data_IF_860898043493
#
_entry.id   IF_860898043493
#
_cell.length_a   1.000
_cell.length_b   1.000
_cell.length_c   1.000
_cell.angle_alpha   90.00
_cell.angle_beta   90.00
_cell.angle_gamma   90.00
#
_symmetry.space_group_name_H-M   'P 1'
#
loop_
_entity.id
_entity.type
_entity.pdbx_description
1 polymer ?
#
# COMPACT_ATOMS: atom_id res chain seq x y z
N UNK A 1 27.22 -5.83 -40.28
CA UNK A 1 27.24 -7.08 -39.89
C UNK A 1 27.90 -6.75 -38.37
N UNK A 2 27.51 -7.04 -37.70
CA UNK A 2 26.83 -7.77 -36.66
C UNK A 2 27.50 -7.98 -35.41
N UNK A 3 27.66 -7.31 -34.20
CA UNK A 3 26.01 -8.14 -33.49
C UNK A 3 27.04 -9.38 -32.56
N UNK A 4 26.80 -9.03 -31.10
CA UNK A 4 27.30 -9.88 -30.32
C UNK A 4 26.14 -9.39 -28.91
N UNK A 5 25.39 -10.48 -28.25
CA UNK A 5 24.84 -9.46 -27.10
C UNK A 5 24.69 -9.54 -25.92
N UNK A 6 24.71 -8.98 -25.32
CA UNK A 6 24.57 -8.61 -24.07
C UNK A 6 23.17 -9.78 -23.05
N UNK A 7 23.75 -10.45 -22.38
CA UNK A 7 23.35 -11.76 -22.01
C UNK A 7 23.67 -11.34 -20.20
N UNK A 8 22.41 -11.26 -19.33
CA UNK A 8 22.97 -11.49 -18.13
C UNK A 8 22.37 -10.19 -16.91
N UNK A 9 20.91 -10.25 -16.72
CA UNK A 9 20.33 -9.25 -15.96
C UNK A 9 19.44 -9.94 -15.48
N UNK A 10 18.83 -10.74 -15.57
CA UNK A 10 17.40 -11.47 -15.53
C UNK A 10 17.70 -12.79 -14.18
N UNK A 11 18.80 -12.85 -13.72
CA UNK A 11 18.81 -14.05 -12.38
C UNK A 11 18.68 -13.42 -10.89
N UNK A 12 19.19 -12.07 -11.23
CA UNK A 12 19.20 -11.35 -9.86
C UNK A 12 17.85 -10.87 -8.88
N UNK A 13 16.91 -10.27 -10.03
CA UNK A 13 15.71 -10.24 -9.47
C UNK A 13 14.66 -11.14 -8.93
N UNK A 14 15.31 -12.78 -9.43
CA UNK A 14 14.44 -13.90 -8.95
C UNK A 14 15.02 -14.48 -7.59
N UNK A 15 16.26 -13.89 -7.39
CA UNK A 15 16.67 -14.32 -6.15
C UNK A 15 16.36 -13.39 -5.28
N UNK A 16 15.95 -12.22 -5.59
CA UNK A 16 15.15 -11.19 -4.34
C UNK A 16 13.91 -11.42 -3.98
N UNK A 17 13.02 -11.93 -5.16
CA UNK A 17 11.99 -12.49 -4.90
C UNK A 17 11.89 -13.95 -3.93
N UNK A 18 13.11 -15.03 -4.92
CA UNK A 18 13.13 -16.11 -3.50
C UNK A 18 13.05 -15.66 -2.24
N UNK A 19 14.34 -14.87 -2.18
CA UNK A 19 14.55 -14.18 -0.50
C UNK A 19 13.64 -14.03 -0.16
N UNK A 20 12.33 -12.64 0.05
CA UNK A 20 11.39 -12.09 -0.15
C UNK A 20 10.11 -13.15 0.43
N UNK A 21 10.30 -14.61 -0.47
CA UNK A 21 9.08 -15.40 0.37
C UNK A 21 9.63 -16.30 1.17
N UNK A 22 10.87 -16.79 1.24
CA UNK A 22 11.70 -16.91 2.64
C UNK A 22 11.17 -16.68 3.87
N UNK A 23 11.26 -15.23 3.58
CA UNK A 23 11.61 -14.19 4.72
C UNK A 23 9.96 -14.29 5.14
N UNK A 24 8.87 -14.38 4.18
CA UNK A 24 7.21 -14.56 4.48
C UNK A 24 7.38 -15.64 5.27
N UNK A 25 7.96 -16.79 5.21
CA UNK A 25 7.51 -17.95 5.72
C UNK A 25 8.21 -17.91 6.82
N UNK A 26 9.43 -17.43 6.83
CA UNK A 26 9.68 -17.65 8.62
C UNK A 26 9.32 -16.78 9.67
N UNK A 27 8.44 -15.22 9.04
CA UNK A 27 7.68 -15.12 10.45
C UNK A 27 8.85 -13.92 10.26
N UNK A 28 9.82 -13.46 10.00
CA UNK A 28 10.55 -12.39 10.64
C UNK A 28 10.06 -11.15 8.75
N UNK A 29 9.65 -10.19 9.86
CA UNK A 29 9.23 -9.23 9.07
C UNK A 29 10.33 -8.37 8.72
N UNK A 30 10.60 -7.78 7.50
CA UNK A 30 11.56 -7.11 7.21
C UNK A 30 11.08 -5.43 7.90
N UNK A 31 12.34 -4.37 7.99
CA UNK A 31 12.55 -3.20 8.56
C UNK A 31 12.24 -2.56 8.23
N UNK A 32 11.67 -2.35 6.94
CA UNK A 32 11.56 -1.66 6.02
C UNK A 32 10.17 -1.75 5.60
N UNK A 33 9.44 -0.71 5.64
CA UNK A 33 7.90 0.02 5.41
C UNK A 33 7.80 0.06 3.49
N UNK A 34 7.94 -1.25 3.41
CA UNK A 34 7.21 -0.88 2.06
C UNK A 34 6.36 -2.71 1.79
N UNK A 35 5.06 -2.20 1.73
CA UNK A 35 3.93 -2.69 0.70
C UNK A 35 2.93 -1.56 0.92
N UNK A 36 2.37 -0.66 0.48
CA UNK A 36 1.09 0.13 1.44
C UNK A 36 0.26 0.22 -0.47
N UNK A 37 -0.05 -1.05 -0.62
CA UNK A 37 -0.98 -1.47 -1.70
C UNK A 37 -2.52 -0.59 -1.24
N UNK A 38 -2.85 0.32 -1.79
CA UNK A 38 -3.66 1.61 -1.40
C UNK A 38 -4.57 1.15 -2.33
N UNK A 39 -5.36 0.11 -2.27
CA UNK A 39 -6.46 -0.26 -2.95
C UNK A 39 -7.87 0.58 -2.92
N UNK A 40 -7.43 1.67 -4.01
CA UNK A 40 -8.41 2.40 -3.73
C UNK A 40 -9.57 1.38 -4.77
N UNK A 41 -10.78 1.71 -4.40
CA UNK A 41 -11.58 1.55 -5.28
C UNK A 41 -12.47 1.98 -6.30
N UNK A 42 -12.03 2.19 -7.29
CA UNK A 42 -12.39 3.15 -8.64
C UNK A 42 -13.52 2.42 -9.53
N UNK A 43 -15.04 3.31 -9.44
CA UNK A 43 -15.48 3.36 -10.38
C UNK A 43 -15.20 3.81 -11.89
N UNK A 44 -15.38 3.11 -12.76
CA UNK A 44 -14.37 3.66 -14.31
C UNK A 44 -15.88 3.68 -14.82
N UNK A 45 -16.30 4.74 -15.59
CA UNK A 45 -17.35 5.04 -16.18
C UNK A 45 -16.45 4.75 -17.94
N UNK A 46 -16.56 3.61 -18.54
CA UNK A 46 -16.23 3.29 -19.52
C UNK A 46 -15.42 2.19 -20.11
N UNK A 47 -15.43 1.17 -19.03
CA UNK A 47 -14.65 -0.32 -19.96
C UNK A 47 -15.52 -1.20 -18.31
N UNK A 48 -16.50 -2.07 -19.40
CA UNK A 48 -16.77 -3.30 -18.68
C UNK A 48 -15.92 -3.95 -18.06
N UNK A 49 -14.49 -3.81 -17.12
CA UNK A 49 -13.87 -4.46 -16.33
C UNK A 49 -14.54 -4.67 -15.28
N UNK A 50 -14.90 -6.48 -15.00
CA UNK A 50 -15.82 -7.31 -13.86
C UNK A 50 -14.05 -7.23 -12.96
N UNK A 51 -13.96 -7.21 -11.88
CA UNK A 51 -12.91 -7.27 -10.99
C UNK A 51 -12.05 -6.28 -10.67
N UNK A 52 -11.12 -6.51 -10.05
CA UNK A 52 -10.54 -5.66 -8.92
C UNK A 52 -9.15 -5.35 -9.87
N UNK A 53 -8.64 -3.91 -10.24
CA UNK A 53 -7.61 -3.70 -11.30
C UNK A 53 -6.50 -2.66 -10.38
N UNK A 54 -5.76 -3.18 -10.82
CA UNK A 54 -4.13 -2.41 -10.13
C UNK A 54 -4.18 -0.92 -10.42
N UNK A 55 -3.86 -0.09 -10.28
CA UNK A 55 -3.73 1.30 -10.79
C UNK A 55 -2.51 1.73 -10.95
N UNK A 56 -1.50 1.98 -9.68
CA UNK A 56 -0.12 2.01 -9.69
C UNK A 56 0.48 1.79 -8.18
N UNK A 57 1.88 1.44 -7.90
CA UNK A 57 2.15 1.88 -6.51
C UNK A 57 3.31 2.99 -7.10
N UNK A 58 3.83 2.90 -5.63
CA UNK A 58 4.91 4.53 -5.82
C UNK A 58 5.83 3.98 -4.48
N UNK A 59 7.07 3.82 -4.82
CA UNK A 59 8.31 3.56 -3.36
C UNK A 59 8.14 5.07 -2.74
N UNK A 60 7.64 5.63 -1.26
CA UNK A 60 7.88 6.30 -0.80
C UNK A 60 8.33 6.23 0.87
N UNK A 61 9.21 5.10 0.70
CA UNK A 61 10.05 4.80 1.79
C UNK A 61 11.03 5.87 2.66
N UNK A 62 11.11 6.83 1.24
CA UNK A 62 12.33 7.96 1.87
C UNK A 62 11.08 9.23 2.41
N UNK A 63 10.24 9.29 2.14
CA UNK A 63 9.68 10.27 1.90
C UNK A 63 8.07 10.01 3.12
N UNK A 64 7.72 9.11 3.47
CA UNK A 64 6.45 8.92 4.25
C UNK A 64 6.52 8.85 5.55
N UNK A 65 7.20 9.94 6.59
CA UNK A 65 7.69 9.43 7.97
C UNK A 65 7.12 10.84 9.00
N UNK A 66 6.00 11.25 8.02
CA UNK A 66 5.35 11.96 8.34
C UNK A 66 3.70 12.16 8.22
N UNK A 67 2.52 12.17 8.94
CA UNK A 67 0.90 12.36 8.34
C UNK A 67 0.89 13.46 7.48
N UNK A 68 1.43 14.79 7.42
CA UNK A 68 1.10 15.52 6.61
C UNK A 68 1.85 14.54 5.01
N UNK A 69 2.80 14.11 4.72
CA UNK A 69 3.21 13.41 3.60
C UNK A 69 2.40 12.39 2.73
N UNK A 70 1.98 11.62 4.02
CA UNK A 70 1.30 10.83 3.55
C UNK A 70 -0.59 11.35 2.96
N UNK A 71 -0.91 12.20 4.07
CA UNK A 71 -2.25 12.93 3.50
C UNK A 71 -1.43 13.75 1.69
N UNK A 72 -0.59 14.47 1.74
CA UNK A 72 -0.35 14.59 0.13
C UNK A 72 -0.15 13.31 -0.84
N UNK A 73 0.52 12.83 -0.37
CA UNK A 73 0.21 11.15 -1.06
C UNK A 73 -1.10 11.25 -1.32
N UNK A 74 -1.69 10.63 -0.63
CA UNK A 74 -3.07 9.67 -0.97
C UNK A 74 -4.11 11.04 -1.56
N UNK A 75 -3.96 12.66 -1.18
CA UNK A 75 -4.78 13.30 -1.58
C UNK A 75 -4.21 13.55 -3.27
N UNK A 76 -3.22 13.50 -3.93
CA UNK A 76 -3.01 13.62 -5.19
C UNK A 76 -3.48 12.54 -5.52
N UNK A 77 -3.26 11.12 -5.46
CA UNK A 77 -4.25 9.75 -5.98
C UNK A 77 -5.37 10.40 -6.38
N UNK A 78 -6.18 10.73 -5.01
CA UNK A 78 -7.98 11.31 -5.10
C UNK A 78 -7.97 11.81 -5.96
N UNK A 79 -7.09 13.00 -6.70
CA UNK A 79 -6.80 14.05 -7.24
C UNK A 79 -7.06 13.31 -8.97
N UNK A 80 -6.41 12.45 -9.08
CA UNK A 80 -5.96 11.67 -10.33
C UNK A 80 -6.90 10.87 -10.75
N UNK A 81 -7.49 10.52 -9.80
CA UNK A 81 -8.57 9.38 -9.91
C UNK A 81 -9.60 9.99 -10.49
N UNK A 82 -10.12 11.23 -9.56
CA UNK A 82 -11.32 12.29 -9.57
C UNK A 82 -12.11 11.64 -8.25
N UNK A 83 -12.21 12.09 -7.19
CA UNK A 83 -12.69 12.25 -6.15
C UNK A 83 -14.29 11.35 -6.36
N UNK A 84 -15.31 11.65 -7.02
CA UNK A 84 -16.45 11.24 -8.04
C UNK A 84 -16.34 10.05 -8.27
N UNK A 85 -15.04 8.99 -8.69
CA UNK A 85 -14.57 8.04 -8.74
C UNK A 85 -14.35 6.79 -7.09
N UNK A 86 -14.02 7.34 -6.26
CA UNK A 86 -13.20 7.29 -4.80
C UNK A 86 -14.02 6.89 -3.91
N UNK A 87 -14.73 5.78 -3.31
CA UNK A 87 -15.44 5.36 -2.47
C UNK A 87 -14.86 5.79 -1.12
N UNK A 88 -13.78 4.85 -1.12
CA UNK A 88 -13.16 4.48 0.46
C UNK A 88 -11.77 4.51 -0.08
N UNK A 89 -11.11 5.08 0.62
CA UNK A 89 -9.45 5.04 1.37
C UNK A 89 -8.95 4.22 2.39
N UNK A 90 -8.36 2.95 2.54
CA UNK A 90 -8.09 1.90 3.55
C UNK A 90 -6.25 2.05 3.21
N UNK A 91 -5.66 2.71 4.43
CA UNK A 91 -4.42 2.74 5.32
C UNK A 91 -3.85 1.82 5.88
N UNK A 92 -2.96 1.66 6.26
CA UNK A 92 -2.31 1.10 7.20
C UNK A 92 -2.83 1.95 8.58
N UNK A 93 -2.70 1.01 9.97
CA UNK A 93 -3.54 2.05 11.19
C UNK A 93 -2.24 2.44 12.24
N UNK A 94 -1.05 2.48 11.41
CA UNK A 94 -0.12 3.48 12.10
C UNK A 94 -0.49 4.87 11.92
N UNK A 95 0.03 5.45 13.17
CA UNK A 95 -0.50 6.96 13.67
C UNK A 95 -0.54 7.88 12.41
N UNK A 96 0.59 8.01 12.02
CA UNK A 96 0.95 8.95 10.14
C UNK A 96 -0.23 8.21 9.47
N UNK A 97 -0.55 7.51 9.49
CA UNK A 97 -1.46 7.04 8.12
C UNK A 97 -3.03 7.02 8.94
N UNK A 98 -3.16 7.01 10.22
CA UNK A 98 -4.77 7.57 10.97
C UNK A 98 -4.64 9.21 11.12
N UNK A 99 -3.67 9.65 11.09
CA UNK A 99 -3.84 11.40 11.10
C UNK A 99 -3.84 11.45 9.29
N UNK A 100 -3.35 10.73 8.30
CA UNK A 100 -3.70 11.57 7.35
C UNK A 100 -4.81 10.69 6.80
N UNK A 101 -5.62 9.57 6.98
CA UNK A 101 -6.86 9.05 6.48
C UNK A 101 -7.88 9.96 7.35
N UNK A 102 -8.21 10.16 8.27
CA UNK A 102 -8.74 11.50 9.00
C UNK A 102 -8.74 12.57 8.41
N UNK A 103 -7.55 12.92 7.88
CA UNK A 103 -7.49 14.81 7.25
C UNK A 103 -8.42 14.52 5.84
N UNK A 104 -7.99 13.51 5.40
CA UNK A 104 -8.54 12.96 3.92
C UNK A 104 -10.24 13.11 3.60
N UNK A 105 -10.65 12.56 4.64
CA UNK A 105 -11.96 12.36 5.10
C UNK A 105 -12.59 13.40 6.05
N UNK A 106 -11.69 14.07 6.20
CA UNK A 106 -12.47 15.71 6.58
C UNK A 106 -12.32 16.81 5.50
N UNK A 107 -11.28 16.92 4.55
CA UNK A 107 -11.31 17.46 3.73
C UNK A 107 -12.17 16.97 2.10
N UNK A 108 -12.64 16.23 2.18
CA UNK A 108 -13.34 15.07 0.75
C UNK A 108 -14.39 14.10 1.87
N UNK A 109 -15.62 15.18 1.84
CA UNK A 109 -16.55 14.84 2.45
C UNK A 109 -17.57 13.78 1.91
N UNK A 110 -17.02 13.41 0.61
CA UNK A 110 -17.87 12.30 0.03
C UNK A 110 -17.32 10.75 0.04
N UNK A 111 -15.36 10.80 0.40
CA UNK A 111 -14.95 9.51 0.43
C UNK A 111 -15.00 9.19 2.50
N UNK A 112 -15.16 7.96 2.24
CA UNK A 112 -14.65 7.53 3.66
C UNK A 112 -13.34 7.07 3.94
N UNK A 113 -12.26 6.69 4.84
CA UNK A 113 -11.09 6.36 5.41
C UNK A 113 -11.51 5.48 6.41
N UNK A 114 -10.65 4.32 6.61
CA UNK A 114 -10.83 3.39 7.72
C UNK A 114 -9.24 2.32 7.88
N UNK A 115 -8.71 2.21 8.88
CA UNK A 115 -7.59 1.82 9.29
C UNK A 115 -7.82 -0.02 8.18
N UNK A 116 -6.75 -0.58 8.09
CA UNK A 116 -6.56 -1.77 7.59
C UNK A 116 -7.06 -2.89 8.84
N UNK A 117 -7.76 -3.67 8.26
CA UNK A 117 -7.98 -4.86 9.29
C UNK A 117 -7.33 -6.19 9.37
N UNK A 118 -6.69 -6.52 8.45
CA UNK A 118 -5.51 -7.05 8.43
C UNK A 118 -4.78 -6.71 9.75
N UNK A 119 -4.43 -5.39 9.77
CA UNK A 119 -2.92 -4.82 10.51
C UNK A 119 -3.62 -5.09 11.71
N UNK A 120 -4.83 -4.41 12.19
CA UNK A 120 -5.82 -4.27 13.15
C UNK A 120 -5.48 -5.90 13.92
N UNK A 121 -6.02 -6.73 13.31
CA UNK A 121 -5.96 -8.10 13.62
C UNK A 121 -4.67 -8.55 13.92
N UNK A 122 -3.35 -8.25 13.12
CA UNK A 122 -2.00 -8.97 13.61
C UNK A 122 -1.50 -8.10 15.07
N UNK A 123 -2.24 -6.94 15.51
CA UNK A 123 -2.11 -5.86 16.85
C UNK A 123 -2.63 -6.89 18.23
N UNK A 124 -4.20 -7.48 17.74
CA UNK A 124 -4.51 -7.94 18.47
C UNK A 124 -4.18 -9.05 18.78
N UNK A 125 -3.72 -10.13 17.71
CA UNK A 125 -2.61 -11.49 17.93
C UNK A 125 -1.68 -10.99 19.15
N UNK A 126 -0.89 -9.98 18.44
CA UNK A 126 0.36 -9.62 19.21
C UNK A 126 -0.05 -9.41 20.80
N UNK A 127 -1.31 -8.61 21.41
CA UNK A 127 -1.55 -8.53 22.63
C UNK A 127 -1.89 -9.45 23.46
N UNK A 128 -2.62 -10.90 22.22
CA UNK A 128 -3.16 -11.93 23.24
C UNK A 128 -1.93 -12.94 23.59
N UNK A 129 -0.55 -12.79 22.64
CA UNK A 129 0.38 -13.57 22.87
C UNK A 129 1.33 -13.03 23.75
N UNK A 130 1.23 -11.71 23.94
CA UNK A 130 1.96 -10.92 25.77
C UNK A 130 0.97 -11.42 26.65
N UNK A 131 -0.09 -11.66 26.65
CA UNK A 131 -1.11 -12.27 28.03
C UNK A 131 -0.73 -13.48 28.63
N UNK A 132 -0.50 -14.77 27.88
CA UNK A 132 0.14 -16.21 27.71
C UNK A 132 1.79 -16.43 28.19
N UNK A 133 1.70 -15.48 29.66
CA UNK A 133 2.80 -15.84 31.03
C UNK A 133 1.89 -16.21 31.87
#
# INVERSE_FOLDING_TARGET
MEGLQDEGDEEDEVEDEVEEIVRYKSGKRPATSSIEVTSVLVKKKNVNVKGTMFIKSIDASEFMKTGDKVYQLLNSFVEEIGEKNVIQVVTDNGSNYVMAGKLLQATRTKLFWTPCAAHCLDLMLEDIGKIAK
#
